data_IF_062566541820
#
_entry.id   IF_062566541820
#
_cell.length_a   1.000
_cell.length_b   1.000
_cell.length_c   1.000
_cell.angle_alpha   90.00
_cell.angle_beta   90.00
_cell.angle_gamma   90.00
#
_symmetry.space_group_name_H-M   'P 1'
#
loop_
_entity.id
_entity.type
_entity.pdbx_description
1 polymer ?
#
# COMPACT_ATOMS: atom_id res chain seq x y z
N UNK A 1 23.49 0.22 49.47
CA UNK A 1 24.14 -0.14 47.69
C UNK A 1 22.92 0.23 46.97
N UNK A 2 22.43 1.61 46.74
CA UNK A 2 21.67 1.65 45.62
C UNK A 2 22.04 1.07 43.97
N UNK A 3 20.66 0.06 43.69
CA UNK A 3 21.00 -0.49 42.13
C UNK A 3 20.28 0.29 41.41
N UNK A 4 20.63 1.14 40.34
CA UNK A 4 20.68 1.74 39.37
C UNK A 4 18.98 0.66 38.60
N UNK A 5 17.87 2.11 38.87
CA UNK A 5 17.12 1.23 37.61
C UNK A 5 16.94 1.59 36.09
N UNK A 6 17.84 0.59 35.17
CA UNK A 6 18.22 1.11 33.74
C UNK A 6 16.69 0.41 33.35
N UNK A 7 15.76 1.24 33.05
CA UNK A 7 14.53 1.26 32.14
C UNK A 7 14.96 0.35 30.86
N UNK A 8 14.55 -1.06 30.72
CA UNK A 8 14.37 -1.20 29.14
C UNK A 8 13.89 -1.48 28.47
N UNK A 9 13.73 -0.85 27.50
CA UNK A 9 12.77 -0.08 26.68
C UNK A 9 11.82 -1.52 25.64
N UNK A 10 10.35 -1.76 25.69
CA UNK A 10 9.90 -2.93 24.99
C UNK A 10 10.50 -3.02 23.88
N UNK A 11 10.96 -4.46 23.35
CA UNK A 11 10.75 -4.91 22.55
C UNK A 11 9.65 -4.67 21.17
N UNK A 12 9.90 -4.05 20.06
CA UNK A 12 9.14 -4.08 19.11
C UNK A 12 8.91 -4.96 18.14
N UNK A 13 8.18 -5.94 18.23
CA UNK A 13 7.73 -7.14 17.16
C UNK A 13 6.86 -6.41 15.98
N UNK A 14 7.77 -6.55 14.57
CA UNK A 14 7.17 -6.04 13.43
C UNK A 14 6.10 -7.13 12.71
N UNK A 15 5.20 -6.56 13.48
CA UNK A 15 3.67 -7.50 12.14
C UNK A 15 3.03 -6.52 11.17
N UNK A 16 3.64 -6.83 10.33
CA UNK A 16 3.20 -5.91 8.67
C UNK A 16 1.72 -6.68 8.89
N UNK A 17 0.64 -5.96 9.20
CA UNK A 17 -0.85 -6.19 8.44
C UNK A 17 -0.45 -5.14 7.69
N UNK A 18 -0.20 -5.57 6.26
CA UNK A 18 -1.03 -4.51 5.64
C UNK A 18 -2.62 -4.53 4.87
N UNK A 19 -3.20 -3.62 5.39
CA UNK A 19 -4.95 -3.10 5.59
C UNK A 19 -4.83 -2.00 4.15
N UNK A 20 -5.46 -2.62 3.05
CA UNK A 20 -5.42 -1.50 1.85
C UNK A 20 -7.12 -1.10 2.04
N UNK A 21 -6.89 -0.09 2.68
CA UNK A 21 -8.05 0.72 2.64
C UNK A 21 -8.14 1.78 1.29
N UNK A 22 -8.80 1.20 0.29
CA UNK A 22 -9.43 1.99 -0.65
C UNK A 22 -10.11 3.13 -0.15
N UNK A 23 -9.71 4.64 0.48
CA UNK A 23 -10.38 5.87 0.41
C UNK A 23 -10.36 6.63 -1.48
N UNK A 24 -11.82 6.71 -1.75
CA UNK A 24 -12.34 7.58 -2.68
C UNK A 24 -12.23 9.19 -2.04
N UNK A 25 -11.28 9.50 -3.08
CA UNK A 25 -10.91 11.38 -3.20
C UNK A 25 -11.23 11.73 -4.45
N UNK A 26 -11.70 12.79 -4.07
CA UNK A 26 -11.56 13.78 -5.84
C UNK A 26 -9.88 14.44 -5.93
N UNK A 27 -9.41 13.69 -6.67
CA UNK A 27 -8.02 14.39 -6.51
C UNK A 27 -7.65 14.69 -8.20
N UNK A 28 -7.36 16.18 -8.37
CA UNK A 28 -7.18 16.78 -9.70
C UNK A 28 -5.96 16.24 -10.10
N UNK A 29 -5.42 15.53 -11.12
CA UNK A 29 -4.40 15.22 -12.08
C UNK A 29 -3.82 16.35 -13.06
N UNK A 30 -2.92 17.08 -12.91
CA UNK A 30 -2.64 17.86 -14.02
C UNK A 30 -1.90 17.11 -15.30
N UNK A 31 -2.58 17.02 -16.88
CA UNK A 31 -2.06 16.46 -17.75
C UNK A 31 -1.40 17.27 -18.51
N UNK A 32 0.00 17.16 -18.80
CA UNK A 32 0.56 18.57 -19.51
C UNK A 32 -0.47 18.49 -21.01
N UNK A 33 -0.18 19.42 -21.94
CA UNK A 33 -0.50 18.72 -23.13
C UNK A 33 0.44 17.54 -24.40
N UNK A 34 -0.11 17.18 -25.03
CA UNK A 34 0.54 16.35 -25.39
C UNK A 34 0.25 16.45 -27.44
N UNK A 35 0.73 16.44 -28.16
CA UNK A 35 1.00 16.35 -29.50
C UNK A 35 2.20 15.43 -30.03
N UNK A 36 1.30 14.89 -31.21
CA UNK A 36 1.26 13.96 -32.38
C UNK A 36 1.39 14.56 -33.83
N UNK A 37 2.31 14.86 -34.62
CA UNK A 37 1.77 15.18 -35.95
C UNK A 37 2.22 14.29 -36.90
N UNK A 38 1.19 14.03 -38.45
CA UNK A 38 1.91 13.39 -39.60
C UNK A 38 1.35 14.52 -40.71
N UNK A 39 3.06 13.99 -41.38
CA UNK A 39 2.36 15.39 -42.69
C UNK A 39 3.30 14.49 -43.96
N UNK A 40 2.18 14.10 -44.66
CA UNK A 40 2.69 13.50 -45.49
C UNK A 40 2.14 13.99 -47.38
N UNK A 41 2.57 13.61 -48.08
CA UNK A 41 2.41 14.56 -49.85
C UNK A 41 1.02 13.26 -50.60
N UNK A 42 0.28 13.62 -50.39
CA UNK A 42 -0.72 12.42 -51.15
C UNK A 42 -0.37 12.78 -52.67
N UNK A 43 -0.63 11.49 -53.55
CA UNK A 43 -0.71 11.48 -55.01
C UNK A 43 -2.12 10.37 -55.44
N UNK A 44 -1.82 10.59 -56.54
CA UNK A 44 -2.82 9.76 -57.10
C UNK A 44 -2.07 8.32 -58.38
N UNK A 45 -2.19 7.06 -58.69
CA UNK A 45 -1.31 5.90 -59.20
C UNK A 45 -2.06 6.56 -60.59
N UNK A 46 -1.67 5.50 -61.26
CA UNK A 46 -2.44 5.72 -62.90
C UNK A 46 -3.50 4.48 -62.70
N UNK A 47 -4.08 4.20 -61.58
CA UNK A 47 -5.31 3.33 -61.66
C UNK A 47 -5.96 4.39 -61.01
N UNK A 48 -6.00 5.59 -60.97
CA UNK A 48 -7.03 6.52 -60.11
C UNK A 48 -6.85 6.52 -59.07
N UNK A 49 -6.57 5.53 -58.40
CA UNK A 49 -6.19 5.68 -56.20
C UNK A 49 -5.44 6.72 -55.93
N UNK A 50 -6.07 7.12 -54.72
CA UNK A 50 -4.91 7.99 -53.94
C UNK A 50 -4.28 7.29 -53.10
N UNK A 51 -2.77 7.50 -53.01
CA UNK A 51 -1.67 6.59 -52.44
C UNK A 51 -0.80 7.90 -51.61
N UNK A 52 0.06 7.55 -50.69
CA UNK A 52 1.06 8.35 -50.38
C UNK A 52 2.34 8.20 -50.88
N UNK A 53 2.40 9.32 -51.21
CA UNK A 53 3.39 10.05 -51.95
C UNK A 53 5.32 9.92 -51.10
N UNK A 54 5.07 10.52 -50.26
CA UNK A 54 5.93 10.64 -49.68
C UNK A 54 5.57 11.52 -48.18
N UNK A 55 6.04 10.88 -47.08
CA UNK A 55 5.90 11.17 -45.51
C UNK A 55 7.03 12.16 -45.53
N UNK A 56 6.65 13.64 -44.93
CA UNK A 56 7.43 15.06 -44.69
C UNK A 56 7.97 14.84 -43.61
N UNK A 57 6.89 14.70 -42.54
CA UNK A 57 7.30 14.88 -41.20
C UNK A 57 6.16 14.10 -40.14
N UNK A 58 7.24 13.54 -39.12
CA UNK A 58 6.31 12.54 -38.49
C UNK A 58 6.87 13.31 -36.54
N UNK A 59 6.08 13.28 -36.08
CA UNK A 59 6.55 13.62 -34.54
C UNK A 59 5.71 13.11 -33.28
N UNK A 60 5.97 12.38 -32.98
CA UNK A 60 5.79 11.51 -31.57
C UNK A 60 5.45 12.55 -30.32
N UNK A 61 4.54 12.44 -29.79
CA UNK A 61 4.64 13.00 -28.79
C UNK A 61 4.82 11.89 -27.29
N UNK A 62 4.68 12.63 -25.95
CA UNK A 62 5.13 11.63 -25.34
C UNK A 62 4.61 10.52 -25.17
N UNK A 63 2.98 10.96 -25.02
CA UNK A 63 1.93 9.36 -24.70
C UNK A 63 1.32 9.63 -25.97
N UNK A 64 0.90 10.18 -26.76
CA UNK A 64 0.06 10.54 -28.09
C UNK A 64 1.39 9.38 -29.20
N UNK A 65 1.30 8.44 -29.61
CA UNK A 65 2.05 7.89 -30.52
C UNK A 65 1.82 8.24 -31.75
N UNK A 66 2.72 7.72 -32.70
CA UNK A 66 2.81 7.99 -34.37
C UNK A 66 1.88 7.88 -34.81
N UNK A 67 1.19 8.87 -35.19
CA UNK A 67 -0.82 8.18 -36.02
C UNK A 67 -0.18 7.22 -37.23
N UNK A 68 -1.61 6.27 -37.09
CA UNK A 68 -1.34 5.21 -37.99
C UNK A 68 -2.11 5.81 -39.42
N UNK A 69 -1.53 5.77 -40.07
CA UNK A 69 -2.18 6.53 -41.76
C UNK A 69 -2.34 5.56 -42.43
N UNK A 70 -3.86 5.33 -42.83
CA UNK A 70 -4.24 4.19 -43.81
C UNK A 70 -5.09 4.92 -45.30
N UNK A 71 -4.90 4.17 -46.01
CA UNK A 71 -5.93 4.63 -47.52
C UNK A 71 -6.71 3.83 -47.47
N UNK A 72 -7.74 3.96 -47.79
CA UNK A 72 -8.26 2.47 -47.39
C UNK A 72 -9.78 3.28 -48.80
N UNK A 73 -10.31 2.39 -50.08
CA UNK A 73 -11.05 3.22 -50.58
C UNK A 73 -11.32 4.59 -51.01
N UNK A 74 -10.45 5.55 -51.24
CA UNK A 74 -9.83 6.60 -51.34
C UNK A 74 -10.47 7.20 -49.71
N UNK A 75 -10.74 6.66 -48.64
CA UNK A 75 -10.92 7.30 -47.70
C UNK A 75 -9.38 6.96 -46.90
N UNK A 76 -9.09 8.27 -45.93
CA UNK A 76 -7.88 8.83 -45.41
C UNK A 76 -8.38 8.26 -43.79
N UNK A 77 -7.79 7.41 -42.88
CA UNK A 77 -8.06 7.10 -41.54
C UNK A 77 -6.37 7.57 -40.78
N UNK A 78 -7.29 8.14 -39.98
CA UNK A 78 -6.22 8.88 -39.42
C UNK A 78 -6.43 8.32 -37.88
N UNK A 79 -5.51 7.15 -37.43
CA UNK A 79 -5.62 6.79 -35.97
C UNK A 79 -4.53 6.95 -35.04
N UNK A 80 -4.78 8.29 -33.79
CA UNK A 80 -3.91 8.01 -33.25
C UNK A 80 -3.52 7.29 -31.78
N UNK A 81 -2.91 5.96 -31.23
CA UNK A 81 -2.97 5.92 -30.02
C UNK A 81 -2.39 6.87 -28.77
N UNK A 82 -2.98 7.04 -27.63
CA UNK A 82 -2.73 7.44 -26.49
C UNK A 82 -2.90 6.66 -25.20
N UNK A 83 -1.78 6.79 -24.62
CA UNK A 83 -2.17 6.26 -23.56
C UNK A 83 -2.51 6.94 -22.00
N UNK A 84 -3.71 6.82 -21.56
CA UNK A 84 -4.32 7.28 -19.80
C UNK A 84 -4.17 6.14 -18.86
N UNK A 85 -3.98 4.94 -19.38
CA UNK A 85 -4.23 4.21 -18.03
C UNK A 85 -2.94 3.85 -17.54
N UNK A 86 -1.47 4.13 -18.18
CA UNK A 86 0.19 4.42 -17.39
C UNK A 86 -0.48 5.58 -16.07
N UNK A 87 -0.90 6.95 -16.49
CA UNK A 87 -0.98 7.78 -15.17
C UNK A 87 -2.11 7.08 -14.36
N UNK A 88 -2.89 6.61 -14.76
CA UNK A 88 -3.97 6.05 -13.31
C UNK A 88 -3.29 4.59 -12.99
N UNK A 89 -2.57 4.12 -13.27
CA UNK A 89 -1.76 3.19 -12.83
C UNK A 89 -0.49 3.79 -11.81
N UNK A 90 0.07 4.40 -12.19
CA UNK A 90 1.06 5.38 -11.16
C UNK A 90 0.27 6.07 -10.36
N UNK A 91 -0.64 6.75 -10.28
CA UNK A 91 -1.43 7.20 -9.22
C UNK A 91 -1.86 6.20 -8.27
N UNK A 92 -2.33 4.86 -8.62
CA UNK A 92 -2.50 4.37 -7.84
C UNK A 92 -1.41 3.53 -7.22
N UNK A 93 -0.11 3.35 -7.60
CA UNK A 93 1.01 2.39 -6.93
C UNK A 93 1.15 3.60 -6.30
N UNK A 94 1.38 5.05 -6.47
CA UNK A 94 2.43 5.74 -5.16
C UNK A 94 1.52 5.68 -4.04
N UNK A 95 -0.19 6.05 -4.48
CA UNK A 95 -1.34 5.77 -2.74
C UNK A 95 -0.48 4.36 -2.28
N UNK A 96 -0.69 3.41 -2.93
CA UNK A 96 -0.45 2.10 -1.92
C UNK A 96 0.76 2.08 -1.46
N UNK A 97 1.62 2.32 -2.21
CA UNK A 97 2.95 2.92 -1.44
C UNK A 97 3.06 3.88 -0.30
N UNK A 98 2.42 4.60 -0.11
CA UNK A 98 2.39 5.94 0.84
C UNK A 98 1.52 4.78 2.28
N UNK A 99 0.51 4.46 1.92
CA UNK A 99 -0.01 3.75 2.91
C UNK A 99 0.28 2.91 3.47
N UNK A 100 1.22 1.93 2.92
CA UNK A 100 2.44 0.83 3.47
C UNK A 100 3.21 1.34 4.53
N UNK A 101 3.60 2.70 4.46
CA UNK A 101 4.61 3.74 4.99
C UNK A 101 4.27 3.78 6.05
N UNK A 102 3.45 3.95 6.65
CA UNK A 102 2.10 3.62 7.80
C UNK A 102 2.25 2.17 8.79
N UNK A 103 3.52 2.22 9.23
CA UNK A 103 3.52 0.48 9.95
C UNK A 103 3.06 1.03 11.39
N UNK A 104 2.03 0.75 11.71
CA UNK A 104 1.31 0.92 13.12
C UNK A 104 2.48 0.27 13.98
N UNK A 105 3.09 0.39 14.90
CA UNK A 105 3.54 -0.03 15.98
C UNK A 105 2.52 -0.43 16.88
N UNK A 106 2.11 -1.42 16.58
CA UNK A 106 1.62 -2.93 17.82
C UNK A 106 2.28 -2.82 19.17
N UNK A 107 2.44 -2.19 20.56
CA UNK A 107 3.12 -3.02 20.99
C UNK A 107 2.67 -4.71 21.44
N UNK A 108 3.51 -5.09 21.51
CA UNK A 108 3.22 -6.34 21.76
C UNK A 108 3.64 -6.39 23.49
N UNK A 109 2.26 -7.58 23.69
CA UNK A 109 2.73 -7.21 24.97
C UNK A 109 3.74 -8.12 25.70
N UNK A 110 4.49 -7.89 26.50
CA UNK A 110 5.87 -8.97 26.90
C UNK A 110 5.55 -9.49 27.65
N UNK A 111 6.24 -11.30 27.45
CA UNK A 111 5.29 -12.43 27.85
C UNK A 111 6.58 -12.00 30.06
N UNK A 112 5.59 -12.58 30.39
CA UNK A 112 6.02 -12.11 32.09
C UNK A 112 7.14 -12.73 32.27
N UNK A 113 8.39 -11.79 33.18
CA UNK A 113 9.59 -12.79 33.07
C UNK A 113 9.45 -13.93 34.25
N UNK A 114 9.84 -15.01 34.09
CA UNK A 114 9.77 -15.87 34.63
C UNK A 114 10.33 -15.96 36.61
N UNK A 115 11.02 -14.47 36.76
CA UNK A 115 10.57 -13.56 37.97
C UNK A 115 9.18 -13.46 38.64
N UNK A 116 8.85 -12.94 37.24
CA UNK A 116 7.18 -12.49 37.46
C UNK A 116 6.27 -13.21 38.21
N UNK A 117 6.40 -14.44 37.28
CA UNK A 117 5.61 -15.46 37.11
C UNK A 117 5.70 -16.49 38.76
N UNK A 118 7.31 -16.47 39.05
CA UNK A 118 8.05 -16.95 40.64
C UNK A 118 7.09 -16.32 41.63
N UNK A 119 6.91 -14.72 41.43
CA UNK A 119 6.43 -13.93 42.46
C UNK A 119 4.75 -14.27 42.62
N UNK A 120 4.18 -14.08 41.07
CA UNK A 120 2.75 -14.28 41.49
C UNK A 120 2.85 -15.96 41.58
N UNK A 121 3.10 -16.85 41.74
CA UNK A 121 2.85 -18.00 42.33
C UNK A 121 2.91 -18.31 43.84
N UNK A 122 4.35 -17.51 44.10
CA UNK A 122 4.22 -17.68 45.59
C UNK A 122 3.23 -16.50 46.52
N UNK A 123 2.50 -15.34 45.89
CA UNK A 123 1.35 -14.66 46.56
C UNK A 123 0.51 -15.50 46.50
N UNK A 124 -0.21 -16.48 45.55
CA UNK A 124 -1.16 -17.14 45.48
C UNK A 124 -1.04 -18.47 46.04
N UNK A 125 0.26 -18.72 46.25
CA UNK A 125 0.00 -19.97 47.54
C UNK A 125 0.05 -19.69 49.21
N UNK A 126 0.40 -18.22 49.44
CA UNK A 126 0.28 -17.40 50.65
C UNK A 126 -1.50 -17.11 50.86
N UNK A 127 -2.01 -16.29 49.58
CA UNK A 127 -3.27 -16.27 49.67
C UNK A 127 -4.28 -17.76 49.79
N UNK A 128 -3.80 -18.47 49.25
CA UNK A 128 -4.27 -20.24 49.56
C UNK A 128 -4.33 -20.53 51.41
N UNK A 129 -2.94 -20.62 51.62
CA UNK A 129 -2.59 -20.67 52.88
C UNK A 129 -3.22 -20.07 54.39
N UNK A 130 -3.23 -18.55 54.00
CA UNK A 130 -4.34 -17.38 55.14
C UNK A 130 -5.74 -17.91 55.06
N UNK A 131 -6.36 -18.43 54.00
CA UNK A 131 -7.77 -18.71 53.70
C UNK A 131 -8.17 -19.74 54.22
N UNK A 132 -7.68 -20.92 53.83
CA UNK A 132 -7.24 -22.53 54.49
C UNK A 132 -7.01 -22.13 56.34
N UNK A 133 -6.16 -21.73 56.55
CA UNK A 133 -5.80 -21.49 58.05
C UNK A 133 -7.27 -20.68 58.62
N UNK A 134 -7.48 -19.57 57.88
CA UNK A 134 -8.55 -18.77 58.80
C UNK A 134 -9.73 -19.84 58.95
N UNK A 135 -10.05 -20.54 57.74
CA UNK A 135 -11.34 -22.06 57.49
C UNK A 135 -11.07 -22.96 58.29
N UNK A 136 -9.79 -23.27 58.71
CA UNK A 136 -9.54 -24.01 59.89
C UNK A 136 -9.29 -23.61 61.40
N UNK A 137 -9.10 -22.94 61.55
CA UNK A 137 -9.41 -21.42 62.69
C UNK A 137 -10.86 -21.07 63.25
N UNK A 138 -11.84 -21.24 62.60
CA UNK A 138 -13.22 -20.88 62.41
C UNK A 138 -13.84 -22.04 62.68
N UNK A 139 -13.46 -23.23 62.17
CA UNK A 139 -14.12 -24.54 62.67
C UNK A 139 -13.31 -25.15 63.80
N UNK A 140 -12.36 -24.64 63.91
CA UNK A 140 -11.60 -25.14 65.91
C UNK A 140 -12.57 -24.66 66.63
N UNK A 141 -12.70 -23.16 66.36
CA UNK A 141 -13.58 -21.87 67.16
C UNK A 141 -14.98 -22.42 67.49
N UNK A 142 -15.59 -23.31 66.29
CA UNK A 142 -16.91 -23.72 66.48
C UNK A 142 -17.23 -25.06 67.22
N UNK A 143 -15.94 -25.49 67.24
CA UNK A 143 -16.14 -27.51 67.82
C UNK A 143 -15.79 -27.19 69.35
N UNK A 144 -15.04 -25.81 69.85
CA UNK A 144 -15.20 -25.89 71.08
C UNK A 144 -16.09 -24.98 71.75
#
# INVERSE_FOLDING_TARGET
>A
MATSCRTTKPESTQQSKTIIKETLRDSVVNIPADRSIFQAKLGVNDLGNTVIKEVLNVQTGKRAKAPKVQIEDQVLNVDCACDSLDIYLKLKDTHITDMLKETVFVPTEKPLSMWQQTQLWMGRVMLIGLTGGLIMLVIIRKIV
#
